data_IF_168170130371
#
_entry.id   IF_168170130371
#
_cell.length_a   1.000
_cell.length_b   1.000
_cell.length_c   1.000
_cell.angle_alpha   90.00
_cell.angle_beta   90.00
_cell.angle_gamma   90.00
#
_symmetry.space_group_name_H-M   'P 1'
#
loop_
_entity.id
_entity.type
_entity.pdbx_description
1 polymer ?
#
# COMPACT_ATOMS: atom_id res chain seq x y z
N UNK A 1 -2.20 -18.82 10.62
CA UNK A 1 -1.43 -18.07 9.96
C UNK A 1 -0.19 -17.34 10.33
N UNK A 2 0.93 -17.25 9.60
CA UNK A 2 2.17 -17.19 9.71
C UNK A 2 2.02 -15.24 9.93
N UNK A 3 2.90 -14.98 11.11
CA UNK A 3 2.79 -13.28 11.30
C UNK A 3 3.48 -12.50 10.07
N UNK A 4 4.30 -12.68 9.25
CA UNK A 4 4.62 -12.18 7.96
C UNK A 4 3.43 -12.02 7.06
N UNK A 5 2.58 -13.47 6.86
CA UNK A 5 1.34 -13.17 6.09
C UNK A 5 0.44 -11.78 6.79
N UNK A 6 0.52 -12.08 8.02
CA UNK A 6 -0.16 -10.98 8.50
C UNK A 6 -0.17 -9.70 8.33
N UNK A 7 1.26 -9.62 8.55
CA UNK A 7 1.68 -8.50 8.02
C UNK A 7 1.80 -7.91 6.56
N UNK A 8 2.15 -8.56 5.72
CA UNK A 8 1.75 -8.61 4.84
C UNK A 8 0.69 -8.08 3.66
N UNK A 9 -0.36 -8.83 4.69
CA UNK A 9 -1.67 -8.65 4.61
C UNK A 9 -2.10 -7.01 4.93
N UNK A 10 -2.25 -6.23 6.02
CA UNK A 10 -2.23 -5.30 6.57
C UNK A 10 -1.49 -4.35 5.65
N UNK A 11 0.07 -4.67 5.61
CA UNK A 11 0.81 -3.74 4.41
C UNK A 11 0.33 -3.56 3.26
N UNK A 12 -0.28 -4.36 2.32
CA UNK A 12 -1.02 -4.75 0.90
C UNK A 12 -2.72 -3.48 1.37
N UNK A 13 -3.27 -3.60 2.49
CA UNK A 13 -4.60 -3.05 2.65
C UNK A 13 -3.80 -1.92 3.01
N UNK A 14 -3.27 -1.17 3.15
CA UNK A 14 -2.81 -0.12 3.62
C UNK A 14 -2.30 1.09 2.29
N UNK A 15 -1.81 -0.08 1.48
CA UNK A 15 -1.20 0.35 0.38
C UNK A 15 -2.31 0.76 -0.69
N UNK A 16 -3.17 0.00 -0.94
CA UNK A 16 -4.66 0.20 -1.41
C UNK A 16 -5.02 1.72 -0.82
N UNK A 17 -5.26 1.72 0.26
CA UNK A 17 -6.05 2.91 0.93
C UNK A 17 -5.14 4.17 0.60
N UNK A 18 -3.96 4.18 0.61
CA UNK A 18 -3.36 5.41 0.18
C UNK A 18 -3.08 5.50 -0.97
N UNK A 19 -3.57 4.69 -2.06
CA UNK A 19 -3.54 4.64 -3.40
C UNK A 19 -5.12 5.08 -3.77
N UNK A 20 -6.14 4.87 -2.40
CA UNK A 20 -7.59 5.75 -3.28
C UNK A 20 -7.82 6.86 -2.99
N UNK A 21 -6.95 6.98 -1.62
CA UNK A 21 -7.07 8.66 -1.22
C UNK A 21 -6.00 9.64 -2.31
N UNK A 22 -4.74 9.05 -2.42
CA UNK A 22 -4.31 9.87 -3.49
C UNK A 22 -5.47 10.19 -4.93
N UNK A 23 -5.97 8.98 -5.18
CA UNK A 23 -6.98 9.14 -6.65
C UNK A 23 -8.29 9.63 -6.23
N UNK A 24 -8.70 10.05 -4.97
CA UNK A 24 -9.69 10.37 -4.60
C UNK A 24 -9.44 12.30 -4.59
N UNK A 25 -8.38 12.61 -4.05
CA UNK A 25 -7.64 13.68 -3.91
C UNK A 25 -7.41 14.40 -5.08
N UNK A 26 -7.04 13.58 -6.21
CA UNK A 26 -6.67 14.24 -7.56
C UNK A 26 -8.16 14.33 -8.77
N UNK A 27 -9.35 13.66 -8.18
CA UNK A 27 -10.40 13.95 -8.61
C UNK A 27 -11.04 15.30 -8.32
N UNK A 28 -10.96 14.97 -6.61
CA UNK A 28 -11.19 16.60 -6.51
C UNK A 28 -10.11 17.95 -6.28
N UNK A 29 -9.44 17.72 -7.85
CA UNK A 29 -8.80 18.88 -8.41
C UNK A 29 -7.87 19.48 -7.16
N UNK A 30 -7.01 18.98 -6.32
CA UNK A 30 -6.12 19.09 -5.39
C UNK A 30 -5.07 19.82 -5.93
N UNK A 31 -4.43 20.60 -5.13
CA UNK A 31 -3.15 21.35 -5.96
C UNK A 31 -2.26 20.96 -5.36
N UNK A 32 -2.25 20.12 -4.36
CA UNK A 32 -1.36 20.04 -3.28
C UNK A 32 -0.34 18.94 -4.23
N UNK A 33 0.26 18.75 -5.06
CA UNK A 33 1.00 17.82 -5.91
C UNK A 33 2.05 17.00 -5.54
N UNK A 34 2.97 17.86 -4.59
CA UNK A 34 3.84 17.20 -4.09
C UNK A 34 3.33 16.32 -2.77
N UNK A 35 2.48 16.75 -2.29
CA UNK A 35 1.80 15.76 -1.40
C UNK A 35 1.17 14.32 -1.48
N UNK A 36 -0.09 14.93 -2.67
CA UNK A 36 -0.47 13.62 -3.60
C UNK A 36 0.83 12.76 -4.11
N UNK A 37 2.32 13.34 -4.86
CA UNK A 37 2.90 12.15 -5.09
C UNK A 37 3.94 12.04 -4.57
N UNK A 38 3.67 12.20 -3.31
CA UNK A 38 4.57 11.65 -1.92
C UNK A 38 3.50 10.54 -1.46
N UNK A 39 2.31 11.27 -0.90
CA UNK A 39 1.26 9.63 -0.54
C UNK A 39 1.41 8.84 -1.97
N UNK A 40 1.11 9.01 -3.11
CA UNK A 40 0.73 7.99 -3.59
C UNK A 40 2.18 7.18 -4.40
N UNK A 41 3.65 7.34 -4.17
CA UNK A 41 4.59 6.99 -3.89
C UNK A 41 4.52 6.09 -3.28
N UNK A 42 4.41 6.40 -1.92
CA UNK A 42 4.43 5.55 -0.62
C UNK A 42 3.36 4.76 -0.37
N UNK A 43 2.08 5.01 -0.76
CA UNK A 43 0.89 3.84 -1.08
C UNK A 43 1.17 2.61 -2.09
N UNK A 44 2.22 2.90 -3.36
CA UNK A 44 2.52 2.12 -4.40
C UNK A 44 3.51 0.90 -3.27
N UNK A 45 4.38 1.64 -2.70
CA UNK A 45 5.65 1.08 -1.90
C UNK A 45 5.17 0.27 -1.31
N UNK A 46 4.17 0.44 -0.27
CA UNK A 46 3.44 -0.31 0.34
C UNK A 46 2.62 -1.54 0.10
N UNK A 47 2.36 -1.01 -1.28
CA UNK A 47 1.13 -2.22 -1.93
C UNK A 47 1.99 -3.54 -2.28
N UNK A 48 3.45 -3.03 -3.05
CA UNK A 48 4.03 -4.18 -3.74
C UNK A 48 4.71 -4.76 -2.31
N UNK A 49 5.72 -3.95 -1.55
CA UNK A 49 6.17 -4.52 -0.41
C UNK A 49 5.13 -5.36 0.56
N UNK A 50 3.90 -5.04 0.28
CA UNK A 50 3.09 -5.77 1.34
C UNK A 50 2.86 -7.34 0.41
N UNK A 51 2.24 -7.07 -1.20
CA UNK A 51 2.31 -8.40 -1.50
C UNK A 51 3.68 -9.35 -1.49
N UNK A 52 5.17 -8.90 -1.62
CA UNK A 52 6.14 -9.53 -2.06
C UNK A 52 6.31 -10.39 -0.34
N UNK A 53 5.94 -9.66 0.65
CA UNK A 53 6.14 -10.34 1.55
C UNK A 53 4.74 -11.18 1.62
N UNK A 54 3.43 -11.62 1.49
CA UNK A 54 2.40 -12.34 1.53
C UNK A 54 3.01 -13.37 0.59
N UNK A 55 3.35 -12.93 -0.94
CA UNK A 55 3.80 -14.20 -2.10
C UNK A 55 5.08 -14.98 -1.53
N UNK A 56 6.27 -14.44 -0.96
CA UNK A 56 7.56 -14.97 -0.31
C UNK A 56 7.21 -15.81 1.10
N UNK A 57 5.97 -15.71 1.74
CA UNK A 57 5.80 -16.28 3.04
C UNK A 57 5.35 -17.87 2.47
N UNK A 58 6.13 -18.84 2.71
CA UNK A 58 6.13 -20.20 2.66
C UNK A 58 5.67 -20.35 4.04
N UNK A 59 4.27 -20.80 4.53
CA UNK A 59 3.35 -21.50 5.71
C UNK A 59 4.97 -22.47 6.26
N UNK A 60 5.64 -22.32 7.27
CA UNK A 60 6.70 -23.24 7.96
C UNK A 60 5.73 -23.81 8.74
N UNK A 61 5.81 -25.40 8.80
CA UNK A 61 5.04 -26.63 8.84
C UNK A 61 4.68 -26.24 10.42
#
# INVERSE_FOLDING_TARGET
MNIKRIFGTILTVLGIVGLIYTGYELINKSTAYTTLAVAGVIGLIFFFSGISLVKNTKDES
#
